data_IF_555448078910
#
_entry.id   IF_555448078910
#
_cell.length_a   1.000
_cell.length_b   1.000
_cell.length_c   1.000
_cell.angle_alpha   90.00
_cell.angle_beta   90.00
_cell.angle_gamma   90.00
#
_symmetry.space_group_name_H-M   'P 1'
#
loop_
_entity.id
_entity.type
_entity.pdbx_description
1 polymer ?
#
# COMPACT_ATOMS: atom_id res chain seq x y z
N UNK A 1 44.30 7.25 -64.42
CA UNK A 1 42.63 7.09 -64.07
C UNK A 1 42.31 6.84 -62.59
N UNK A 2 41.56 7.11 -62.21
CA UNK A 2 41.13 7.13 -60.74
C UNK A 2 40.38 5.82 -60.03
N UNK A 3 40.43 5.14 -59.24
CA UNK A 3 39.18 4.80 -58.31
C UNK A 3 39.37 3.42 -57.95
N UNK A 4 40.18 2.78 -57.17
CA UNK A 4 39.45 1.72 -56.49
C UNK A 4 40.54 1.52 -55.10
N UNK A 5 39.45 2.21 -54.12
CA UNK A 5 38.87 1.97 -53.63
C UNK A 5 40.00 1.17 -52.14
N UNK A 6 40.44 1.84 -51.03
CA UNK A 6 41.29 1.45 -49.97
C UNK A 6 40.27 1.68 -48.74
N UNK A 7 39.33 0.41 -48.22
CA UNK A 7 38.80 0.34 -47.20
C UNK A 7 38.07 -0.99 -47.13
N UNK A 8 38.80 -1.77 -45.86
CA UNK A 8 38.66 -3.15 -45.39
C UNK A 8 39.08 -2.85 -43.85
N UNK A 9 39.17 -1.62 -43.13
CA UNK A 9 39.26 -2.09 -41.83
C UNK A 9 38.16 -1.07 -41.22
N UNK A 10 37.08 -1.01 -41.49
CA UNK A 10 35.59 0.13 -40.75
C UNK A 10 34.47 -1.07 -40.70
N UNK A 11 34.86 -2.17 -41.10
CA UNK A 11 33.43 -2.86 -41.12
C UNK A 11 33.91 -3.66 -40.12
N UNK A 12 34.80 -4.46 -39.44
CA UNK A 12 35.24 -5.13 -37.88
C UNK A 12 34.86 -4.61 -36.76
N UNK A 13 34.81 -3.19 -36.90
CA UNK A 13 35.24 -2.58 -35.03
C UNK A 13 33.79 -2.52 -34.74
N UNK A 14 32.83 -2.82 -35.03
CA UNK A 14 31.54 -2.48 -34.78
C UNK A 14 30.04 -3.77 -34.36
N UNK A 15 31.20 -4.95 -34.10
CA UNK A 15 30.61 -5.98 -33.78
C UNK A 15 30.63 -6.07 -32.68
N UNK A 16 31.62 -5.84 -31.20
CA UNK A 16 32.22 -6.12 -30.33
C UNK A 16 32.13 -4.81 -29.55
N UNK A 17 31.40 -3.70 -29.67
CA UNK A 17 31.39 -2.97 -28.11
C UNK A 17 29.93 -2.83 -27.70
N UNK A 18 30.33 -3.42 -26.28
CA UNK A 18 28.49 -3.28 -25.41
C UNK A 18 27.50 -4.03 -25.87
N UNK A 19 27.43 -4.97 -24.90
CA UNK A 19 26.68 -6.00 -24.94
C UNK A 19 27.06 -5.14 -23.24
N UNK A 20 26.48 -4.56 -23.19
CA UNK A 20 25.82 -4.28 -21.61
C UNK A 20 25.01 -5.31 -21.25
N UNK A 21 25.07 -6.26 -21.28
CA UNK A 21 24.43 -7.49 -20.42
C UNK A 21 23.96 -6.76 -18.86
N UNK A 22 22.65 -5.98 -18.99
CA UNK A 22 21.97 -6.01 -17.94
C UNK A 22 21.58 -7.03 -17.44
N UNK A 23 21.93 -7.55 -16.29
CA UNK A 23 21.63 -9.00 -16.16
C UNK A 23 20.10 -9.02 -15.30
N UNK A 24 19.58 -9.28 -16.25
CA UNK A 24 17.69 -10.08 -16.15
C UNK A 24 17.66 -10.19 -14.65
N UNK A 25 17.81 -8.98 -13.97
CA UNK A 25 17.75 -9.68 -12.52
C UNK A 25 15.54 -10.08 -12.32
N UNK A 26 15.95 -11.60 -11.07
CA UNK A 26 14.45 -12.16 -11.02
C UNK A 26 13.64 -10.12 -10.56
N UNK A 27 12.70 -10.18 -11.57
CA UNK A 27 11.92 -9.07 -11.30
C UNK A 27 11.87 -7.82 -12.80
N UNK A 28 12.52 -8.07 -13.50
CA UNK A 28 12.69 -7.89 -15.15
C UNK A 28 11.42 -8.35 -15.51
N UNK A 29 10.13 -8.60 -15.62
CA UNK A 29 9.36 -9.19 -15.50
C UNK A 29 8.74 -8.40 -17.24
N UNK A 30 9.04 -9.15 -18.64
CA UNK A 30 8.78 -9.09 -19.81
C UNK A 30 7.14 -8.25 -20.13
N UNK A 31 6.97 -6.81 -20.16
CA UNK A 31 5.94 -5.98 -20.27
C UNK A 31 5.92 -6.44 -21.94
N UNK A 32 4.99 -6.74 -22.68
CA UNK A 32 4.61 -6.69 -23.55
C UNK A 32 5.20 -5.82 -24.52
N UNK A 33 6.08 -5.81 -25.58
CA UNK A 33 6.47 -4.41 -26.25
C UNK A 33 4.73 -3.41 -26.85
N UNK A 34 5.08 -2.45 -26.44
CA UNK A 34 4.22 -1.62 -26.73
C UNK A 34 3.30 -1.17 -26.18
N UNK A 35 2.62 -2.27 -24.64
CA UNK A 35 2.04 -0.98 -23.41
C UNK A 35 2.35 0.54 -23.13
N UNK A 36 1.13 0.76 -23.24
CA UNK A 36 1.40 2.27 -22.44
C UNK A 36 0.21 2.40 -20.72
N UNK A 37 0.75 3.44 -20.36
CA UNK A 37 0.13 3.58 -19.18
C UNK A 37 -1.44 3.58 -19.26
N UNK A 38 -2.02 3.02 -18.53
CA UNK A 38 -3.87 2.44 -18.76
C UNK A 38 -3.88 1.17 -19.58
N UNK A 39 -2.72 0.20 -19.69
CA UNK A 39 -2.80 -1.05 -20.72
C UNK A 39 -3.33 -1.76 -19.71
N UNK A 40 -4.42 -2.65 -20.40
CA UNK A 40 -4.79 -3.69 -19.59
C UNK A 40 -5.14 -5.20 -20.80
N UNK A 41 -4.50 -6.10 -21.12
CA UNK A 41 -4.37 -7.50 -21.83
C UNK A 41 -4.65 -8.38 -21.56
N UNK A 42 -4.70 -9.34 -22.23
CA UNK A 42 -4.49 -10.92 -21.66
C UNK A 42 -4.65 -11.83 -22.41
N UNK A 43 -4.12 -12.90 -23.00
CA UNK A 43 -4.40 -14.30 -23.88
C UNK A 43 -5.25 -15.04 -23.45
N UNK A 44 -6.61 -15.18 -23.26
CA UNK A 44 -8.03 -16.43 -23.74
C UNK A 44 -7.86 -17.68 -24.55
N UNK A 45 -7.32 -18.42 -24.27
CA UNK A 45 -7.36 -19.33 -25.24
C UNK A 45 -6.36 -19.43 -26.35
N UNK A 46 -5.03 -18.76 -25.95
CA UNK A 46 -4.31 -18.05 -27.22
C UNK A 46 -4.88 -16.66 -28.14
N UNK A 47 -5.75 -16.01 -27.70
CA UNK A 47 -6.33 -15.44 -28.22
C UNK A 47 -6.24 -14.21 -27.41
N UNK A 48 -5.88 -12.81 -28.17
CA UNK A 48 -5.31 -11.63 -27.22
C UNK A 48 -6.80 -10.52 -27.20
N UNK A 49 -7.03 -10.85 -25.85
CA UNK A 49 -7.67 -9.34 -25.25
C UNK A 49 -7.54 -8.58 -24.86
N UNK A 50 -7.58 -7.28 -25.25
CA UNK A 50 -7.77 -6.15 -24.88
C UNK A 50 -8.77 -4.89 -24.38
N UNK A 51 -8.47 -5.10 -22.74
CA UNK A 51 -9.37 -4.19 -21.92
C UNK A 51 -8.99 -2.77 -21.51
N UNK A 52 -8.28 -2.29 -22.41
CA UNK A 52 -7.59 -0.94 -21.62
C UNK A 52 -9.01 0.98 -22.41
N UNK A 53 -10.03 0.14 -22.85
CA UNK A 53 -10.85 1.38 -23.31
C UNK A 53 -10.94 2.25 -22.20
N UNK A 54 -11.70 1.64 -20.88
CA UNK A 54 -11.09 2.47 -19.20
C UNK A 54 -10.87 1.03 -18.10
N UNK A 55 -10.08 1.63 -17.28
CA UNK A 55 -9.40 1.25 -16.49
C UNK A 55 -9.49 1.61 -14.70
N UNK A 56 -9.22 1.13 -14.01
CA UNK A 56 -9.32 1.68 -12.50
C UNK A 56 -9.02 0.89 -11.62
N UNK A 57 -8.30 0.98 -10.79
CA UNK A 57 -7.73 0.39 -9.76
C UNK A 57 -8.00 0.37 -8.29
N UNK A 58 -8.92 -0.51 -7.19
CA UNK A 58 -9.15 0.61 -5.44
C UNK A 58 -8.77 -0.07 -5.06
N UNK A 59 -7.94 0.21 -3.73
CA UNK A 59 -7.16 -0.54 -2.48
C UNK A 59 -7.77 0.05 -1.57
N UNK A 60 -8.04 -1.16 -0.60
CA UNK A 60 -8.67 -0.22 0.85
C UNK A 60 -7.89 -1.81 1.27
N UNK A 61 -8.09 -1.60 3.73
CA UNK A 61 -7.85 -2.78 3.87
C UNK A 61 -8.53 -4.26 3.70
N UNK A 62 -9.80 -3.92 3.00
CA UNK A 62 -10.42 -4.85 3.28
C UNK A 62 -10.33 -6.10 2.12
N UNK A 63 -10.89 -4.85 0.38
CA UNK A 63 -10.40 -5.81 -0.65
C UNK A 63 -9.64 -4.59 -1.49
N UNK A 64 -8.70 -5.24 -2.59
CA UNK A 64 -8.63 -3.97 -4.17
C UNK A 64 -9.05 -5.06 -4.71
N UNK A 65 -8.98 -3.91 -5.76
CA UNK A 65 -9.63 -4.21 -7.34
C UNK A 65 -8.75 -4.16 -8.57
N UNK A 66 -8.48 -4.55 -9.46
CA UNK A 66 -8.15 -3.97 -10.69
C UNK A 66 -9.01 -4.44 -11.79
N UNK A 67 -9.95 -3.27 -12.54
CA UNK A 67 -10.72 -3.46 -13.56
C UNK A 67 -10.26 -2.84 -14.77
N UNK A 68 -10.95 -3.56 -15.99
CA UNK A 68 -11.06 -3.59 -17.05
C UNK A 68 -11.71 -3.20 -18.03
N UNK A 69 -12.23 -2.70 -19.20
CA UNK A 69 -13.00 -2.83 -20.19
C UNK A 69 -12.55 -2.74 -21.80
N UNK A 70 -13.05 -3.50 -22.63
CA UNK A 70 -12.98 -3.50 -24.26
C UNK A 70 -14.17 -2.51 -24.45
N UNK A 71 -14.10 -2.20 -25.74
CA UNK A 71 -14.85 -1.56 -26.68
C UNK A 71 -16.08 -2.08 -27.07
N UNK A 72 -16.50 -3.26 -27.01
CA UNK A 72 -17.41 -4.42 -27.11
C UNK A 72 -18.38 -4.80 -26.13
N UNK A 73 -17.91 -3.74 -24.76
CA UNK A 73 -18.39 -4.14 -23.49
C UNK A 73 -17.83 -5.30 -22.64
N UNK A 74 -17.15 -5.97 -22.98
CA UNK A 74 -16.25 -6.96 -22.16
C UNK A 74 -15.92 -6.61 -20.74
N UNK A 75 -15.48 -7.19 -20.06
CA UNK A 75 -15.21 -6.51 -18.69
C UNK A 75 -14.17 -7.87 -17.95
N UNK A 76 -13.11 -7.29 -17.69
CA UNK A 76 -12.04 -7.74 -16.49
C UNK A 76 -12.09 -7.19 -14.97
N UNK A 77 -12.03 -8.06 -14.19
CA UNK A 77 -11.91 -7.83 -12.84
C UNK A 77 -11.02 -8.57 -11.96
N UNK A 78 -9.88 -8.06 -11.55
CA UNK A 78 -9.20 -8.78 -10.63
C UNK A 78 -9.43 -8.24 -9.06
N UNK A 79 -9.77 -9.45 -8.19
CA UNK A 79 -9.93 -8.75 -6.55
C UNK A 79 -8.89 -9.87 -5.86
N UNK A 80 -8.40 -8.76 -4.86
CA UNK A 80 -7.42 -9.25 -3.83
C UNK A 80 -7.83 -8.89 -2.76
N UNK A 81 -7.94 -9.65 -1.61
CA UNK A 81 -8.66 -9.56 0.11
C UNK A 81 -8.51 -8.99 1.09
N UNK A 82 -7.20 -7.38 0.18
CA UNK A 82 -6.22 -6.97 1.42
C UNK A 82 -5.59 -6.02 0.70
N UNK A 83 -5.28 -4.95 0.66
CA UNK A 83 -4.66 -3.29 0.44
C UNK A 83 -3.66 -4.09 -0.71
N UNK A 84 -3.86 -3.58 -2.12
CA UNK A 84 -2.39 -3.43 -3.14
C UNK A 84 -1.23 -3.22 -2.22
N UNK A 85 -0.46 -4.51 -2.37
CA UNK A 85 0.93 -4.06 -2.48
C UNK A 85 1.43 -4.82 -3.23
N UNK A 86 2.98 -4.31 -3.55
CA UNK A 86 3.84 -5.58 -4.65
C UNK A 86 4.06 -7.29 -3.81
N UNK A 87 3.70 -7.67 -4.77
CA UNK A 87 3.80 -9.20 -4.35
C UNK A 87 3.05 -9.99 -5.04
N UNK A 88 2.90 -11.46 -4.77
CA UNK A 88 2.18 -12.59 -5.27
C UNK A 88 1.27 -12.84 -5.00
N UNK A 89 -0.50 -12.91 -5.82
CA UNK A 89 -1.11 -13.32 -4.89
C UNK A 89 -1.65 -14.55 -5.81
N UNK A 90 -2.11 -15.51 -4.86
CA UNK A 90 -2.93 -16.94 -5.58
C UNK A 90 -4.38 -17.26 -5.30
N UNK A 91 -5.20 -17.96 -5.84
CA UNK A 91 -6.31 -18.54 -5.49
C UNK A 91 -6.53 -18.79 -3.48
N UNK A 92 -5.05 -19.46 -3.15
CA UNK A 92 -5.19 -19.62 -1.53
C UNK A 92 -5.30 -18.40 -0.81
N UNK A 93 -4.66 -17.11 -1.39
CA UNK A 93 -4.67 -15.99 -0.39
C UNK A 93 -5.62 -15.35 -0.93
N UNK A 94 -7.16 -15.93 -1.79
CA UNK A 94 -7.84 -15.40 -2.10
C UNK A 94 -8.18 -14.72 -2.90
N UNK A 95 -7.22 -14.50 -3.93
CA UNK A 95 -7.14 -13.82 -4.98
C UNK A 95 -8.30 -14.40 -5.99
N UNK A 96 -8.99 -13.79 -6.71
CA UNK A 96 -10.09 -13.99 -7.71
C UNK A 96 -10.06 -12.96 -8.82
N UNK A 97 -10.78 -13.68 -9.70
CA UNK A 97 -11.03 -13.06 -11.08
C UNK A 97 -12.16 -13.49 -11.74
N UNK A 98 -12.77 -12.14 -12.55
CA UNK A 98 -13.79 -12.62 -12.91
C UNK A 98 -13.96 -11.53 -14.46
N UNK A 99 -13.86 -12.30 -15.57
CA UNK A 99 -14.26 -11.85 -16.66
C UNK A 99 -15.45 -12.17 -17.66
N UNK A 100 -16.18 -10.94 -18.33
CA UNK A 100 -17.12 -11.27 -18.62
C UNK A 100 -16.87 -10.91 -20.54
N UNK A 101 -17.17 -11.74 -21.23
CA UNK A 101 -16.69 -12.13 -22.57
C UNK A 101 -17.71 -12.15 -23.29
N UNK A 102 -18.28 -12.35 -24.46
CA UNK A 102 -19.18 -12.17 -25.34
C UNK A 102 -20.33 -13.36 -24.93
N UNK A 103 -19.75 -14.47 -24.79
CA UNK A 103 -20.57 -15.85 -24.58
C UNK A 103 -20.26 -16.21 -23.32
N UNK A 104 -20.44 -14.85 -21.91
CA UNK A 104 -21.01 -15.31 -20.65
C UNK A 104 -19.77 -14.45 -19.79
N UNK A 105 -19.59 -14.99 -18.74
CA UNK A 105 -19.59 -14.52 -17.64
C UNK A 105 -18.06 -16.11 -17.24
N UNK A 106 -17.05 -15.87 -16.73
CA UNK A 106 -16.12 -16.51 -16.40
C UNK A 106 -15.59 -16.51 -15.14
N UNK A 107 -15.13 -16.96 -14.39
CA UNK A 107 -14.64 -16.96 -12.94
C UNK A 107 -13.63 -18.05 -12.58
N UNK A 108 -12.48 -17.57 -11.85
CA UNK A 108 -11.91 -18.73 -11.26
C UNK A 108 -11.96 -19.49 -10.16
N UNK A 109 -13.66 -19.95 -10.47
CA UNK A 109 -14.05 -21.17 -9.32
C UNK A 109 -14.94 -22.15 -10.13
N UNK A 110 -15.24 -23.09 -9.96
CA UNK A 110 -16.09 -24.13 -10.89
C UNK A 110 -16.86 -24.21 -9.81
N UNK A 111 -17.27 -25.54 -10.00
CA UNK A 111 -18.65 -26.24 -9.57
C UNK A 111 -17.76 -27.23 -8.23
N UNK A 112 -16.75 -27.69 -8.39
CA UNK A 112 -15.72 -28.29 -7.31
C UNK A 112 -14.72 -27.17 -6.38
N UNK A 113 -14.56 -26.07 -6.28
CA UNK A 113 -13.64 -25.34 -5.69
C UNK A 113 -12.60 -24.31 -6.51
N UNK A 114 -11.96 -23.49 -5.94
CA UNK A 114 -11.24 -22.66 -6.78
C UNK A 114 -10.34 -23.07 -8.20
N UNK A 115 -9.83 -22.56 -8.94
CA UNK A 115 -9.20 -22.62 -10.16
C UNK A 115 -8.21 -21.97 -9.77
N UNK A 116 -6.67 -22.72 -10.58
CA UNK A 116 -5.63 -21.91 -9.95
C UNK A 116 -5.36 -20.68 -11.16
N UNK A 117 -5.40 -19.34 -9.86
CA UNK A 117 -4.97 -18.36 -10.69
C UNK A 117 -3.88 -17.53 -9.88
N UNK A 118 -3.29 -16.63 -10.47
CA UNK A 118 -1.77 -16.12 -9.72
C UNK A 118 -2.05 -14.34 -10.52
N UNK A 119 -1.77 -13.59 -9.28
CA UNK A 119 -1.67 -12.29 -9.78
C UNK A 119 -0.11 -11.97 -9.30
N UNK A 120 -0.01 -11.02 -9.84
CA UNK A 120 2.09 -10.46 -9.56
C UNK A 120 1.64 -9.13 -9.23
N UNK A 121 1.70 -8.46 -8.54
CA UNK A 121 1.72 -6.81 -8.07
C UNK A 121 3.48 -6.45 -8.23
N UNK A 122 3.62 -6.07 -9.67
CA UNK A 122 4.91 -5.64 -9.73
C UNK A 122 5.37 -4.15 -9.29
N UNK A 123 4.21 -3.26 -9.14
CA UNK A 123 4.74 -2.34 -9.02
C UNK A 123 3.67 -1.68 -8.73
N UNK A 124 3.92 -0.60 -7.51
CA UNK A 124 2.63 0.39 -6.58
C UNK A 124 3.61 1.41 -6.73
N UNK A 125 3.01 2.93 -7.29
CA UNK A 125 3.65 3.98 -7.16
C UNK A 125 2.64 4.84 -6.05
N UNK A 126 3.35 5.27 -4.83
CA UNK A 126 2.53 6.48 -4.05
C UNK A 126 2.19 7.13 -4.42
N UNK A 127 1.31 8.12 -3.50
CA UNK A 127 1.29 9.62 -4.00
C UNK A 127 0.17 10.22 -3.97
N UNK A 128 0.60 11.33 -5.07
CA UNK A 128 -1.42 12.37 -5.38
C UNK A 128 -1.78 11.04 -6.49
N UNK A 129 -1.14 10.56 -7.15
CA UNK A 129 -1.40 9.52 -8.37
C UNK A 129 -1.32 8.69 -8.40
N UNK A 130 -1.98 7.88 -7.57
CA UNK A 130 -1.06 6.19 -7.21
C UNK A 130 -1.70 5.39 -8.44
N UNK A 131 -0.60 4.92 -8.79
CA UNK A 131 -0.31 3.46 -9.88
C UNK A 131 -0.22 2.30 -10.01
N UNK A 132 -0.81 1.34 -10.05
CA UNK A 132 -0.42 -0.30 -10.00
C UNK A 132 0.00 -0.53 -11.76
N UNK A 133 0.72 -1.52 -11.56
CA UNK A 133 1.56 -2.10 -12.62
C UNK A 133 1.33 -3.89 -11.90
N UNK A 134 0.82 -4.53 -12.89
CA UNK A 134 1.70 -6.44 -12.87
C UNK A 134 0.85 -7.20 -13.75
N UNK A 135 1.22 -8.67 -13.42
CA UNK A 135 1.04 -9.38 -14.10
C UNK A 135 0.07 -10.36 -14.00
N UNK A 136 -0.83 -11.38 -14.32
CA UNK A 136 -1.75 -12.07 -13.99
C UNK A 136 -1.49 -13.44 -15.51
N UNK A 137 -1.93 -14.73 -14.82
CA UNK A 137 -2.34 -16.20 -15.37
C UNK A 137 -3.16 -16.48 -14.53
N UNK A 138 -3.78 -17.76 -15.85
CA UNK A 138 -4.81 -18.44 -14.38
C UNK A 138 -5.55 -19.32 -15.43
N UNK A 139 -6.83 -20.03 -14.46
CA UNK A 139 -8.13 -20.48 -15.38
C UNK A 139 -9.34 -20.35 -14.85
N UNK A 140 -10.24 -19.70 -15.93
CA UNK A 140 -11.46 -19.10 -15.64
C UNK A 140 -12.66 -20.19 -16.00
N UNK A 141 -13.55 -20.03 -15.33
CA UNK A 141 -14.96 -21.31 -15.92
C UNK A 141 -16.25 -20.49 -15.75
N UNK A 142 -16.90 -20.96 -16.75
CA UNK A 142 -18.42 -20.39 -16.78
C UNK A 142 -19.37 -21.70 -16.55
N UNK A 143 -20.41 -21.43 -14.94
CA UNK A 143 -21.18 -22.00 -14.85
C UNK A 143 -22.28 -22.47 -15.35
N UNK A 144 -22.84 -21.23 -16.69
CA UNK A 144 -23.64 -21.49 -17.46
C UNK A 144 -23.38 -22.49 -18.45
N UNK A 145 -22.36 -22.85 -19.16
CA UNK A 145 -21.99 -23.16 -19.96
C UNK A 145 -21.50 -24.51 -19.91
N UNK A 146 -20.96 -24.49 -18.56
CA UNK A 146 -19.37 -25.50 -18.59
C UNK A 146 -18.17 -25.66 -18.68
N UNK A 147 -17.96 -25.02 -19.52
CA UNK A 147 -16.77 -24.39 -20.49
C UNK A 147 -15.30 -23.58 -19.39
N UNK A 148 -14.41 -24.00 -19.41
CA UNK A 148 -13.45 -23.43 -18.89
C UNK A 148 -12.41 -23.05 -20.48
N UNK A 149 -11.84 -21.77 -19.36
CA UNK A 149 -10.90 -20.86 -20.36
C UNK A 149 -9.36 -20.88 -19.69
N UNK A 150 -8.33 -20.78 -20.47
CA UNK A 150 -6.92 -20.41 -20.13
C UNK A 150 -6.28 -19.00 -19.84
N UNK A 151 -5.88 -18.30 -18.89
CA UNK A 151 -5.84 -17.25 -19.17
C UNK A 151 -4.24 -17.04 -19.39
N UNK A 152 -3.19 -16.66 -20.53
CA UNK A 152 -2.01 -16.48 -20.45
C UNK A 152 -1.56 -14.72 -20.66
N UNK A 153 -0.58 -14.62 -20.62
CA UNK A 153 0.26 -13.41 -20.45
C UNK A 153 -0.60 -12.16 -20.07
N UNK A 154 -1.64 -12.16 -18.94
CA UNK A 154 -2.29 -11.00 -18.32
C UNK A 154 -1.38 -10.04 -17.66
N UNK A 155 -1.38 -8.61 -18.17
CA UNK A 155 -0.92 -7.46 -17.73
C UNK A 155 -1.62 -6.73 -17.92
N UNK A 156 -1.46 -5.74 -16.51
CA UNK A 156 -2.02 -4.40 -16.35
C UNK A 156 -0.60 -3.26 -16.10
N UNK A 157 -0.91 -2.06 -16.91
CA UNK A 157 0.03 -1.28 -16.85
C UNK A 157 -0.58 0.10 -16.15
N UNK A 158 0.24 0.61 -14.87
CA UNK A 158 0.11 1.77 -14.49
C UNK A 158 -1.77 2.22 -14.40
N UNK A 159 -2.05 1.22 -14.11
CA UNK A 159 -3.63 1.70 -13.51
C UNK A 159 -3.66 2.60 -12.42
N UNK A 160 -4.34 3.88 -12.93
CA UNK A 160 -4.75 4.30 -11.82
C UNK A 160 -5.54 4.43 -10.64
N UNK A 161 -4.86 3.51 -9.23
CA UNK A 161 -5.78 3.76 -8.21
C UNK A 161 -6.68 4.59 -7.66
N UNK A 162 -7.80 4.08 -8.08
CA UNK A 162 -9.24 4.92 -7.70
C UNK A 162 -9.39 4.77 -5.64
N UNK A 163 -8.37 5.09 -5.15
CA UNK A 163 -8.63 5.55 -3.84
C UNK A 163 -8.66 6.90 -3.44
N UNK A 164 -9.75 7.67 -2.72
CA UNK A 164 -9.57 8.54 -2.15
C UNK A 164 -7.50 8.58 -1.96
N UNK A 165 -7.16 9.73 -2.50
CA UNK A 165 -5.60 9.67 -1.67
C UNK A 165 -5.46 9.35 -0.31
N UNK A 166 -4.46 8.36 -0.35
CA UNK A 166 -4.26 8.14 0.98
C UNK A 166 -4.28 9.38 1.50
N UNK A 167 -4.76 10.13 1.99
CA UNK A 167 -4.59 11.70 2.28
C UNK A 167 -3.09 11.43 2.99
N UNK A 168 -2.19 12.07 2.84
CA UNK A 168 -0.94 11.97 2.71
C UNK A 168 -0.94 11.62 4.52
N UNK A 169 -0.71 10.69 5.36
CA UNK A 169 -0.72 11.13 6.76
C UNK A 169 0.27 11.80 7.23
N UNK A 170 0.31 12.47 8.27
CA UNK A 170 0.50 13.76 8.82
C UNK A 170 0.14 12.98 10.38
N UNK A 171 1.66 12.22 11.00
CA UNK A 171 2.12 12.10 12.05
C UNK A 171 3.39 11.83 12.44
N UNK A 172 3.56 13.69 13.16
CA UNK A 172 5.05 14.35 12.84
C UNK A 172 5.23 14.74 14.62
N UNK A 173 6.46 14.91 15.07
CA UNK A 173 6.38 15.70 16.25
C UNK A 173 8.01 15.91 16.57
N UNK A 174 7.82 17.46 17.33
CA UNK A 174 9.59 17.08 18.02
C UNK A 174 9.75 16.65 19.05
N UNK A 175 10.84 15.48 19.11
CA UNK A 175 11.30 15.16 20.30
C UNK A 175 12.57 15.89 20.70
N UNK A 176 12.65 16.24 21.94
CA UNK A 176 13.49 17.40 22.22
C UNK A 176 14.13 18.07 21.22
N UNK A 177 13.40 18.85 20.26
CA UNK A 177 13.64 19.72 19.26
C UNK A 177 14.06 18.96 17.91
N UNK A 178 14.02 17.92 17.90
CA UNK A 178 14.51 16.78 17.10
C UNK A 178 12.90 16.06 16.28
N UNK A 179 12.89 16.77 14.66
CA UNK A 179 12.22 16.23 13.78
C UNK A 179 12.16 14.63 13.82
N UNK A 180 10.69 14.07 14.06
CA UNK A 180 10.62 12.49 13.23
C UNK A 180 9.07 12.88 12.96
N UNK A 181 9.32 11.27 11.67
CA UNK A 181 8.08 11.21 11.04
C UNK A 181 7.31 10.18 10.96
N UNK A 182 6.49 9.66 11.50
CA UNK A 182 6.11 8.88 11.93
C UNK A 182 4.70 8.28 11.05
N UNK A 183 4.41 9.18 9.49
CA UNK A 183 3.49 9.09 8.55
C UNK A 183 3.17 7.72 8.21
N UNK A 184 4.41 6.91 7.92
CA UNK A 184 4.36 5.62 7.17
C UNK A 184 3.46 4.35 8.27
N UNK A 185 2.33 3.94 7.72
CA UNK A 185 1.14 3.48 8.18
C UNK A 185 0.49 3.93 9.11
N UNK A 186 0.71 4.98 8.91
CA UNK A 186 -0.40 5.96 9.94
C UNK A 186 -1.77 5.88 10.00
N UNK A 187 -2.59 5.51 11.28
CA UNK A 187 -4.04 5.41 10.82
C UNK A 187 -4.30 5.52 12.38
N UNK A 188 -5.71 5.62 12.52
CA UNK A 188 -7.08 5.65 13.95
C UNK A 188 -7.76 4.61 13.43
N UNK A 189 -7.42 3.67 15.10
CA UNK A 189 -8.65 2.76 15.04
C UNK A 189 -9.54 3.06 16.31
N UNK A 190 -10.39 2.08 16.28
CA UNK A 190 -11.43 2.08 17.56
C UNK A 190 -11.83 3.52 18.46
N UNK A 191 -12.04 4.56 17.11
CA UNK A 191 -12.41 6.09 17.72
C UNK A 191 -13.54 6.09 19.04
N UNK A 192 -14.75 5.50 18.68
CA UNK A 192 -15.97 5.68 19.73
C UNK A 192 -15.28 4.79 21.11
N UNK A 193 -15.09 3.91 21.11
CA UNK A 193 -14.68 3.30 22.32
C UNK A 193 -13.53 3.14 23.21
N UNK A 194 -12.11 2.83 22.15
CA UNK A 194 -10.81 2.48 22.46
C UNK A 194 -9.57 3.54 21.77
N UNK A 195 -9.86 4.68 21.33
CA UNK A 195 -8.99 5.25 20.49
C UNK A 195 -7.41 4.59 20.02
N UNK A 196 -7.31 4.09 19.36
CA UNK A 196 -5.54 3.81 19.00
C UNK A 196 -5.09 4.67 18.00
N UNK A 197 -4.49 6.04 17.91
CA UNK A 197 -3.66 6.75 16.45
C UNK A 197 -2.04 6.07 16.59
N UNK A 198 -1.84 5.52 16.16
CA UNK A 198 -0.16 5.27 15.54
C UNK A 198 0.42 5.07 14.22
N UNK A 199 1.69 5.08 13.99
CA UNK A 199 2.37 4.92 12.79
C UNK A 199 4.29 5.06 13.01
N UNK A 200 4.81 4.58 11.91
CA UNK A 200 6.11 4.40 11.99
C UNK A 200 6.77 5.32 11.57
N UNK A 201 8.16 5.24 11.81
CA UNK A 201 9.32 5.81 10.90
C UNK A 201 10.63 5.09 10.84
N UNK A 202 10.41 4.69 9.41
CA UNK A 202 11.11 3.43 9.02
C UNK A 202 12.13 4.25 8.59
N UNK A 203 12.61 5.39 9.05
CA UNK A 203 14.31 5.16 8.43
C UNK A 203 14.66 4.80 9.84
N UNK A 204 14.55 5.07 11.12
CA UNK A 204 14.66 4.63 12.05
C UNK A 204 14.19 3.81 12.74
N UNK A 205 13.43 2.76 11.68
CA UNK A 205 12.82 1.52 12.72
C UNK A 205 11.91 2.06 14.22
N UNK A 206 11.41 3.21 14.08
CA UNK A 206 10.83 3.91 15.49
C UNK A 206 9.21 3.83 15.58
N UNK A 207 8.47 3.67 16.53
CA UNK A 207 6.83 3.65 16.37
C UNK A 207 6.67 4.64 17.29
N UNK A 208 5.41 5.29 17.13
CA UNK A 208 4.55 6.02 17.84
C UNK A 208 3.22 5.63 17.68
N UNK A 209 2.51 5.34 19.11
CA UNK A 209 0.88 5.70 19.78
C UNK A 209 0.62 6.84 20.82
N UNK A 210 -0.44 6.97 20.52
CA UNK A 210 -1.51 7.75 21.20
C UNK A 210 -2.60 6.69 21.21
N UNK A 211 -3.07 6.67 22.57
CA UNK A 211 -4.24 6.00 23.38
C UNK A 211 -5.19 6.26 24.14
N UNK A 212 -6.74 6.59 23.85
CA UNK A 212 -7.05 7.11 24.32
C UNK A 212 -8.80 6.11 24.78
N UNK A 213 -8.67 5.56 26.12
CA UNK A 213 -9.96 4.73 26.56
C UNK A 213 -10.79 4.56 26.22
N UNK A 214 -11.47 6.24 26.38
CA UNK A 214 -12.89 6.31 26.25
C UNK A 214 -13.34 6.66 24.35
N UNK A 215 -12.07 6.40 23.44
CA UNK A 215 -11.89 6.85 22.32
C UNK A 215 -11.81 8.21 22.50
N UNK A 216 -12.04 9.08 20.95
CA UNK A 216 -11.99 10.47 20.29
C UNK A 216 -13.05 11.34 19.91
N UNK A 217 -13.24 12.54 20.19
CA UNK A 217 -14.31 13.20 19.50
C UNK A 217 -13.52 14.52 19.16
N UNK A 218 -14.27 15.74 18.55
CA UNK A 218 -13.54 17.27 18.75
C UNK A 218 -13.61 17.61 20.35
N UNK A 219 -12.16 17.95 20.70
CA UNK A 219 -11.90 18.01 22.04
C UNK A 219 -10.32 18.61 22.38
N UNK A 220 -10.34 18.38 23.70
CA UNK A 220 -9.15 18.33 24.15
C UNK A 220 -9.11 17.34 24.89
N UNK A 221 -7.95 16.25 25.13
CA UNK A 221 -7.97 15.44 25.79
C UNK A 221 -6.52 15.20 27.14
N UNK A 222 -6.71 14.85 27.79
CA UNK A 222 -5.19 15.36 29.10
C UNK A 222 -4.80 14.06 29.44
N UNK A 223 -4.12 14.03 30.69
CA UNK A 223 -3.73 12.88 31.90
C UNK A 223 -5.02 12.48 32.51
N UNK A 224 -6.05 13.17 32.46
CA UNK A 224 -7.31 13.11 33.13
C UNK A 224 -8.13 12.32 32.20
N UNK A 225 -7.83 12.32 30.93
CA UNK A 225 -8.87 11.80 30.01
C UNK A 225 -7.71 9.94 30.16
N UNK A 226 -6.54 9.88 30.78
CA UNK A 226 -5.81 8.56 30.48
C UNK A 226 -5.60 8.32 28.61
N UNK A 227 -5.25 9.60 28.47
CA UNK A 227 -4.07 9.67 26.93
C UNK A 227 -2.66 9.43 27.45
N UNK A 228 -2.47 8.27 26.59
CA UNK A 228 -1.44 7.55 26.97
C UNK A 228 -0.41 7.82 25.85
N UNK A 229 0.54 8.37 25.64
CA UNK A 229 1.54 8.62 24.52
C UNK A 229 2.79 7.44 24.42
N UNK A 230 2.92 6.32 23.44
CA UNK A 230 4.09 6.07 23.87
C UNK A 230 4.88 5.37 22.47
N UNK A 231 6.30 5.92 22.57
CA UNK A 231 7.09 6.24 21.63
C UNK A 231 8.27 5.16 21.83
N UNK A 232 8.84 4.54 20.49
CA UNK A 232 10.06 3.86 20.79
C UNK A 232 11.18 4.88 19.39
N UNK A 233 12.13 5.48 20.33
CA UNK A 233 12.99 6.01 19.70
C UNK A 233 14.41 4.93 19.73
N UNK A 234 14.50 4.11 19.80
CA UNK A 234 15.77 3.47 19.05
C UNK A 234 15.57 3.35 17.84
N UNK A 235 17.28 3.12 17.23
CA UNK A 235 17.72 3.12 15.90
C UNK A 235 18.00 2.48 15.79
N UNK A 236 18.40 0.93 17.02
CA UNK A 236 18.88 -0.14 16.29
C UNK A 236 18.79 -1.17 17.82
N UNK A 237 18.21 -0.72 18.66
CA UNK A 237 17.60 -1.99 19.68
C UNK A 237 16.41 -1.66 19.85
N UNK A 238 15.83 -2.60 19.99
CA UNK A 238 13.97 -3.25 20.53
C UNK A 238 13.67 -2.05 21.55
N UNK A 239 14.40 -2.25 22.62
CA UNK A 239 13.98 -1.54 24.03
C UNK A 239 14.00 -0.01 24.71
N UNK A 240 14.34 1.19 23.16
CA UNK A 240 14.33 2.18 23.58
C UNK A 240 13.01 3.17 23.65
N UNK A 241 12.06 2.25 24.75
CA UNK A 241 10.60 2.83 24.84
C UNK A 241 10.29 4.13 26.03
N UNK A 242 9.94 4.81 25.17
CA UNK A 242 9.30 6.01 26.30
C UNK A 242 8.08 6.01 26.50
N UNK A 243 7.42 6.38 27.52
CA UNK A 243 5.73 6.27 27.90
C UNK A 243 5.42 7.77 28.46
N UNK A 244 4.47 8.50 28.89
CA UNK A 244 4.30 9.15 29.68
C UNK A 244 3.09 8.63 30.93
N UNK A 245 2.90 7.30 31.02
CA UNK A 245 2.41 6.74 31.60
C UNK A 245 3.38 5.58 33.10
N UNK A 246 3.68 5.90 34.31
CA UNK A 246 4.12 5.26 34.96
C UNK A 246 3.67 3.72 35.51
N UNK A 247 4.28 2.95 34.88
CA UNK A 247 3.30 1.77 35.33
C UNK A 247 2.98 1.06 37.26
N UNK A 248 4.56 1.71 37.99
CA UNK A 248 4.24 1.65 39.47
C UNK A 248 3.46 2.09 40.01
N UNK A 249 3.34 3.65 39.68
CA UNK A 249 2.33 4.23 40.41
C UNK A 249 0.77 4.84 40.21
N UNK A 250 0.96 4.62 38.79
CA UNK A 250 -0.78 4.91 37.72
C UNK A 250 -0.73 6.32 37.59
N UNK A 251 0.65 7.47 37.63
CA UNK A 251 0.43 8.44 37.41
C UNK A 251 0.99 8.79 36.21
N UNK A 252 0.48 9.32 35.49
CA UNK A 252 0.84 10.35 34.03
C UNK A 252 1.67 11.25 34.20
N UNK A 253 2.91 12.07 33.50
CA UNK A 253 3.59 12.88 33.33
C UNK A 253 2.64 13.73 32.15
N UNK A 254 3.22 15.32 31.99
CA UNK A 254 1.79 16.25 31.28
C UNK A 254 1.86 15.07 29.69
N UNK A 255 0.22 15.48 29.19
CA UNK A 255 0.32 14.84 27.91
C UNK A 255 -0.95 15.57 27.34
N UNK A 256 -0.88 16.43 26.28
CA UNK A 256 -2.26 17.22 25.59
C UNK A 256 -2.29 16.80 24.26
N UNK A 257 -3.59 16.41 23.67
CA UNK A 257 -4.05 15.37 22.72
C UNK A 257 -5.16 16.83 22.59
N UNK A 258 -5.16 17.28 21.51
CA UNK A 258 -6.60 18.59 20.96
C UNK A 258 -6.35 17.59 19.47
N UNK A 259 -7.85 17.46 19.45
CA UNK A 259 -8.70 17.00 18.39
C UNK A 259 -9.37 17.91 17.63
N UNK A 260 -9.33 18.57 16.31
CA UNK A 260 -9.80 19.58 15.63
C UNK A 260 -10.69 19.15 14.72
N UNK A 261 -10.72 17.49 14.13
CA UNK A 261 -11.85 17.15 13.46
C UNK A 261 -11.36 15.48 13.62
N UNK A 262 -12.47 14.89 13.09
CA UNK A 262 -12.72 13.17 13.08
C UNK A 262 -14.17 13.07 12.25
N UNK A 263 -13.59 12.91 11.19
CA UNK A 263 -14.61 12.79 10.29
C UNK A 263 -14.61 10.79 10.18
N UNK A 264 -16.22 10.16 10.12
CA UNK A 264 -16.32 8.50 9.86
C UNK A 264 -16.53 8.34 8.38
N UNK A 265 -16.63 7.01 7.85
CA UNK A 265 -16.87 6.27 6.58
C UNK A 265 -15.60 6.24 5.68
N UNK A 266 -15.81 6.08 4.27
CA UNK A 266 -14.88 5.64 3.71
C UNK A 266 -13.78 6.01 3.58
N UNK A 267 -13.92 7.99 3.84
CA UNK A 267 -12.48 8.57 3.75
C UNK A 267 -12.33 9.23 5.46
N UNK A 268 -12.96 8.45 6.59
CA UNK A 268 -12.36 8.67 7.60
C UNK A 268 -11.40 10.00 8.14
N UNK A 269 -11.39 10.85 8.90
CA UNK A 269 -9.88 11.07 9.00
C UNK A 269 -9.97 11.71 10.71
N UNK A 270 -8.87 11.66 11.36
CA UNK A 270 -8.61 12.19 12.46
C UNK A 270 -7.62 13.30 12.53
N UNK A 271 -8.09 14.45 12.82
CA UNK A 271 -7.16 16.25 12.64
C UNK A 271 -6.98 16.31 13.67
N UNK A 272 -5.79 16.65 13.97
CA UNK A 272 -5.40 17.09 15.62
C UNK A 272 -3.97 17.42 15.96
N UNK A 273 -3.40 17.72 17.02
CA UNK A 273 -2.24 17.96 17.47
C UNK A 273 -1.87 17.24 18.76
N UNK A 274 -0.62 17.21 19.30
CA UNK A 274 -0.84 16.97 20.56
C UNK A 274 0.81 17.21 20.70
N UNK A 275 1.26 17.30 22.28
CA UNK A 275 2.41 17.62 23.11
C UNK A 275 2.30 17.45 23.74
N UNK A 276 3.44 16.87 25.01
CA UNK A 276 3.75 16.49 26.09
C UNK A 276 5.15 15.93 26.44
N UNK A 277 5.35 14.97 27.94
CA UNK A 277 6.18 14.65 27.86
C UNK A 277 6.26 13.24 27.98
N UNK A 278 7.18 12.23 27.71
CA UNK A 278 7.92 10.91 27.77
C UNK A 278 8.81 10.86 28.87
N UNK A 279 8.95 9.72 29.25
CA UNK A 279 10.39 9.31 30.02
C UNK A 279 10.24 7.62 30.06
N UNK A 280 11.37 7.28 30.35
CA UNK A 280 11.56 5.97 31.14
C UNK A 280 11.03 5.44 32.12
N UNK A 281 11.24 4.86 32.86
CA UNK A 281 10.63 4.55 33.82
C UNK A 281 11.41 3.36 34.81
N UNK A 282 12.29 3.87 35.69
CA UNK A 282 13.50 2.56 36.34
C UNK A 282 12.86 2.93 37.63
N UNK A 283 12.40 1.85 38.27
CA UNK A 283 11.82 1.85 39.61
C UNK A 283 10.94 2.55 39.99
N UNK A 284 9.65 3.20 39.30
CA UNK A 284 8.86 4.02 38.98
C UNK A 284 9.10 5.54 39.15
N UNK A 285 10.79 5.64 39.10
CA UNK A 285 11.16 7.00 38.48
C UNK A 285 11.42 7.57 37.40
N UNK A 286 10.85 8.70 36.83
CA UNK A 286 11.02 9.14 35.42
C UNK A 286 12.49 9.53 35.09
N UNK A 287 13.24 8.69 34.05
CA UNK A 287 14.86 9.05 33.59
C UNK A 287 14.47 9.16 32.15
N UNK A 288 15.29 10.19 31.46
CA UNK A 288 15.89 10.43 30.33
C UNK A 288 14.09 10.87 30.03
N UNK A 289 13.98 12.06 30.14
CA UNK A 289 12.71 12.89 29.78
C UNK A 289 13.23 13.31 28.24
N UNK A 290 11.62 13.42 27.66
CA UNK A 290 11.75 13.85 26.14
C UNK A 290 10.60 13.97 26.23
N UNK A 291 10.73 15.38 26.11
CA UNK A 291 9.55 17.05 25.76
C UNK A 291 9.38 16.44 23.60
N UNK A 292 7.84 16.74 23.87
CA UNK A 292 7.03 16.45 22.86
C UNK A 292 6.55 17.56 22.30
N UNK A 293 7.17 18.15 21.51
CA UNK A 293 6.25 19.03 20.64
C UNK A 293 6.06 19.53 19.25
N UNK A 294 5.24 20.41 18.87
CA UNK A 294 4.86 20.39 17.51
C UNK A 294 4.03 18.89 16.95
N UNK A 295 3.35 18.44 17.91
CA UNK A 295 2.51 17.08 17.33
C UNK A 295 1.70 17.62 16.42
N UNK A 296 1.66 16.87 15.05
CA UNK A 296 0.58 17.12 14.14
C UNK A 296 0.03 15.61 14.12
N UNK A 297 -1.20 15.57 13.68
CA UNK A 297 -2.19 14.50 13.56
C UNK A 297 -2.76 15.14 12.18
N UNK A 298 -3.26 14.04 11.22
CA UNK A 298 -4.02 14.23 10.10
C UNK A 298 -3.73 12.44 9.45
N UNK A 299 -4.50 11.36 10.23
CA UNK A 299 -4.47 10.31 9.94
C UNK A 299 -5.89 9.44 9.33
N UNK A 300 -5.83 8.39 8.51
CA UNK A 300 -7.16 7.88 8.16
C UNK A 300 -7.68 7.40 9.08
N UNK A 301 -8.48 7.24 9.71
CA UNK A 301 -9.55 5.95 10.19
C UNK A 301 -10.05 5.04 9.47
N UNK A 302 -9.16 3.74 10.30
CA UNK A 302 -9.72 2.45 9.73
C UNK A 302 -11.31 2.10 10.46
N UNK A 303 -11.87 1.97 9.36
CA UNK A 303 -13.19 1.19 10.53
C UNK A 303 -13.27 -0.36 10.21
N UNK A 304 -13.75 -0.71 11.42
CA UNK A 304 -13.75 -2.28 11.23
C UNK A 304 -14.24 -2.93 10.21
#
# INVERSE_FOLDING_TARGET
>A
MIKYILIPILAFGFIWSCSDSELITPGDEYLPAGMKDGSYVVDVDGDQWNFSKQTSAQSNSTASEVNGSNMNGALISITIPQALAVGTYDQIDGASIQIKLTDGIYTNQDLNGPLPFIVNITGLTTGSKPKVTGNFVGTVYNAATGQTKTLTNGSFVKIKVQGTAAQSAIFKAKFNGQDKDFSTNAKAEGIVTAALISGKNTTDNQTLSITVPGGIAVGTYTEANEVLLKVNLGTSNPADDYTNFNPTDGTYLPAKLVITGVSSGENGTVIGTFTGTVAKFVNGQPTNQVEITSGQIKVPVVNP
#
